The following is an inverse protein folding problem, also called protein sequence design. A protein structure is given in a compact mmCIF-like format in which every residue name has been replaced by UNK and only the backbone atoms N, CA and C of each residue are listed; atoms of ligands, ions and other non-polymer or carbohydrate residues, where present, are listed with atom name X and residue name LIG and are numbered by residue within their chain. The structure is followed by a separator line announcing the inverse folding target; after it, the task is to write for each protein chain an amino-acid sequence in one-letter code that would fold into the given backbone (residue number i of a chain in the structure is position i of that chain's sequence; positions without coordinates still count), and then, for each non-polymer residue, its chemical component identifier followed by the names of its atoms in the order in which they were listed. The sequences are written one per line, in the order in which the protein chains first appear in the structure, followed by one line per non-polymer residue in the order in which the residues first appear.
data_IF_748590838656
#
_entry.id   IF_748590838656
#
_cell.length_a   1.000
_cell.length_b   1.000
_cell.length_c   1.000
_cell.angle_alpha   90.00
_cell.angle_beta   90.00
_cell.angle_gamma   90.00
#
_symmetry.space_group_name_H-M   'P 1'
#
loop_
_entity.id
_entity.type
_entity.pdbx_description
1 polymer ?
#
# COMPACT_ATOMS: atom_id res chain seq x y z
N UNK A 1 19.18 -3.06 15.30
CA UNK A 1 18.96 -2.07 13.75
C UNK A 1 19.94 -2.93 13.24
N UNK A 2 19.81 -3.61 12.10
CA UNK A 2 20.89 -4.03 11.34
C UNK A 2 20.92 -3.62 9.81
N UNK A 3 19.71 -3.24 9.30
CA UNK A 3 19.42 -2.85 7.95
C UNK A 3 19.61 -3.19 6.78
N UNK A 4 19.00 -4.66 7.12
CA UNK A 4 19.45 -6.12 5.85
C UNK A 4 18.19 -5.92 5.04
N UNK A 5 16.76 -5.44 5.96
CA UNK A 5 15.58 -5.40 4.92
C UNK A 5 15.63 -4.24 4.18
N UNK A 6 16.13 -3.19 4.59
CA UNK A 6 16.52 -1.86 3.50
C UNK A 6 17.56 -2.38 2.46
N UNK A 7 18.89 -2.44 2.89
CA UNK A 7 19.61 -2.72 1.21
C UNK A 7 18.88 -3.90 0.86
N UNK A 8 18.50 -4.51 1.42
CA UNK A 8 17.56 -5.69 0.18
C UNK A 8 16.49 -5.64 -0.60
N UNK A 9 15.72 -4.33 0.35
CA UNK A 9 14.50 -4.21 -0.32
C UNK A 9 15.17 -2.93 -1.78
N UNK A 10 15.94 -2.34 -1.44
CA UNK A 10 16.52 -1.33 -2.16
C UNK A 10 16.89 -1.57 -4.02
N UNK A 11 16.92 -2.98 -3.85
CA UNK A 11 16.70 -3.69 -5.58
C UNK A 11 15.35 -4.54 -5.92
N UNK A 12 14.46 -4.33 -5.18
CA UNK A 12 13.24 -4.85 -5.49
C UNK A 12 12.20 -4.03 -5.66
N UNK A 13 11.94 -3.12 -4.97
CA UNK A 13 10.90 -2.25 -4.28
C UNK A 13 11.14 -1.16 -3.83
N UNK A 14 12.22 -0.78 -3.50
CA UNK A 14 12.73 0.50 -2.52
C UNK A 14 12.11 1.47 -1.83
N UNK A 15 11.01 0.65 -1.10
CA UNK A 15 10.09 1.28 -0.22
C UNK A 15 10.49 1.47 1.40
N UNK A 16 11.35 0.20 1.64
CA UNK A 16 12.17 0.45 2.87
C UNK A 16 13.46 1.35 3.05
N UNK A 17 13.46 2.57 4.07
CA UNK A 17 14.28 3.40 4.31
C UNK A 17 14.50 3.20 5.50
N UNK A 18 15.46 4.04 5.90
CA UNK A 18 16.06 4.25 7.33
C UNK A 18 15.32 5.73 7.34
N UNK A 19 14.62 5.28 8.94
CA UNK A 19 14.39 6.77 9.34
C UNK A 19 15.14 7.48 9.14
N UNK A 20 14.68 9.08 8.61
CA UNK A 20 15.55 10.34 9.08
C UNK A 20 15.10 10.71 10.55
N UNK A 21 15.96 12.27 10.73
CA UNK A 21 15.49 13.53 11.85
C UNK A 21 14.40 13.10 12.18
N UNK A 22 12.92 12.77 11.32
CA UNK A 22 11.90 13.01 11.30
C UNK A 22 10.61 12.56 12.15
N UNK A 23 10.84 11.40 12.86
CA UNK A 23 10.06 10.56 13.73
C UNK A 23 10.68 10.80 15.23
N UNK A 24 11.29 10.37 16.02
CA UNK A 24 12.06 11.41 17.16
C UNK A 24 13.75 10.32 16.84
N UNK A 25 14.51 11.08 18.31
CA UNK A 25 15.83 11.11 18.29
C UNK A 25 16.18 9.43 18.60
N UNK A 26 15.04 8.57 19.22
CA UNK A 26 14.91 7.42 19.29
C UNK A 26 14.47 6.27 18.02
N UNK A 27 13.77 7.19 17.06
CA UNK A 27 13.43 6.34 16.12
C UNK A 27 14.04 6.45 14.81
N UNK A 28 15.40 7.24 15.32
CA UNK A 28 16.52 7.78 13.93
C UNK A 28 17.06 5.87 13.49
N UNK A 29 17.40 5.76 12.10
CA UNK A 29 17.47 4.78 11.45
C UNK A 29 16.51 3.45 11.98
N UNK A 30 15.52 3.73 12.54
CA UNK A 30 14.44 2.77 12.15
C UNK A 30 13.83 1.98 10.59
N UNK A 31 13.90 1.72 9.97
CA UNK A 31 13.01 1.00 8.91
C UNK A 31 12.01 1.53 8.78
N UNK A 32 11.90 2.32 7.78
CA UNK A 32 10.37 3.17 7.45
C UNK A 32 10.27 2.56 6.32
N UNK A 33 8.59 2.54 5.77
CA UNK A 33 8.12 2.34 4.48
C UNK A 33 7.92 4.01 4.22
N UNK A 34 8.24 4.12 3.02
CA UNK A 34 8.03 5.40 1.99
C UNK A 34 7.74 4.90 0.85
N UNK A 35 5.81 4.80 0.86
CA UNK A 35 5.50 4.61 -0.56
C UNK A 35 5.61 5.31 -1.43
N UNK A 36 6.08 6.35 -1.30
CA UNK A 36 5.99 7.55 -2.52
C UNK A 36 7.78 7.25 -3.16
N UNK A 37 8.41 6.98 -2.77
CA UNK A 37 9.73 6.55 -3.27
C UNK A 37 9.92 5.28 -3.65
N UNK A 38 8.81 4.00 -3.26
CA UNK A 38 9.18 2.73 -4.06
C UNK A 38 8.02 2.12 -3.28
N UNK A 39 7.71 1.04 -3.80
CA UNK A 39 6.68 -0.10 -3.73
C UNK A 39 6.78 -1.56 -2.95
N UNK A 40 6.08 -1.94 -2.17
CA UNK A 40 6.24 -3.40 -1.69
C UNK A 40 5.86 -4.11 -3.02
N UNK A 41 7.24 -4.91 -3.46
CA UNK A 41 6.88 -6.13 -4.68
C UNK A 41 6.07 -7.03 -4.67
N UNK A 42 5.04 -7.42 -5.22
CA UNK A 42 4.08 -8.05 -4.97
C UNK A 42 4.60 -9.41 -4.46
N UNK A 43 5.80 -10.03 -5.37
CA UNK A 43 6.41 -11.58 -5.67
C UNK A 43 7.45 -11.65 -5.24
N UNK A 44 7.62 -10.48 -3.71
CA UNK A 44 8.95 -10.65 -2.99
C UNK A 44 8.68 -10.24 -1.68
N UNK A 45 9.32 -11.64 -0.67
CA UNK A 45 9.94 -11.80 0.19
C UNK A 45 10.99 -11.54 1.18
N UNK A 46 12.14 -11.08 0.36
CA UNK A 46 13.55 -11.06 0.76
C UNK A 46 13.51 -10.40 2.22
N UNK A 47 12.98 -9.50 2.57
CA UNK A 47 13.62 -8.48 3.27
C UNK A 47 13.03 -9.53 4.88
N UNK A 48 11.93 -10.33 5.03
CA UNK A 48 11.72 -11.44 6.10
C UNK A 48 13.04 -12.54 6.18
N UNK A 49 13.77 -12.78 4.80
CA UNK A 49 14.24 -13.72 4.76
C UNK A 49 15.79 -13.39 5.52
N UNK A 50 16.03 -12.30 5.36
CA UNK A 50 17.52 -11.42 6.06
C UNK A 50 17.03 -11.04 7.39
N UNK A 51 16.00 -11.43 8.01
CA UNK A 51 15.95 -10.28 9.11
C UNK A 51 16.17 -11.35 10.11
N UNK A 52 17.24 -10.76 11.04
CA UNK A 52 17.74 -12.11 12.45
C UNK A 52 17.01 -11.80 13.21
N UNK A 53 16.13 -10.73 13.43
CA UNK A 53 15.38 -10.24 14.94
C UNK A 53 14.01 -10.78 14.62
N UNK A 54 13.71 -11.22 13.24
CA UNK A 54 12.34 -11.40 13.05
C UNK A 54 11.25 -10.23 13.49
N UNK A 55 11.75 -8.93 13.17
CA UNK A 55 10.62 -7.66 13.29
C UNK A 55 10.32 -7.59 11.71
N UNK A 56 10.45 -8.66 10.60
CA UNK A 56 9.82 -8.91 9.33
C UNK A 56 9.47 -10.14 9.30
N UNK A 57 8.82 -11.16 9.57
CA UNK A 57 8.50 -12.45 9.63
C UNK A 57 8.99 -12.73 8.32
N UNK A 58 9.45 -13.95 8.36
CA UNK A 58 9.46 -14.97 7.40
C UNK A 58 8.97 -15.73 6.76
N UNK A 59 8.06 -14.63 6.09
CA UNK A 59 7.02 -15.35 5.26
C UNK A 59 7.30 -15.72 3.93
N UNK A 60 6.59 -17.23 3.29
CA UNK A 60 6.42 -17.35 2.19
C UNK A 60 5.65 -16.07 1.44
N UNK A 61 6.14 -16.35 -0.46
CA UNK A 61 5.64 -15.62 -1.17
C UNK A 61 3.60 -15.27 -0.85
N UNK A 62 2.94 -16.51 -0.75
CA UNK A 62 1.86 -17.13 -0.86
C UNK A 62 1.08 -16.38 0.45
N UNK A 63 1.98 -16.55 1.57
CA UNK A 63 1.05 -16.06 2.82
C UNK A 63 1.16 -14.40 2.77
N UNK A 64 2.67 -14.03 2.43
CA UNK A 64 2.69 -12.30 2.42
C UNK A 64 1.35 -11.44 1.38
N UNK A 65 1.25 -12.02 0.04
CA UNK A 65 0.40 -11.70 -0.85
C UNK A 65 -1.83 -12.23 0.59
N UNK A 66 -1.26 -12.49 1.18
CA UNK A 66 -2.74 -12.78 2.21
C UNK A 66 -2.34 -11.70 3.08
N UNK A 67 -1.06 -11.37 3.45
CA UNK A 67 -0.54 -10.43 4.59
C UNK A 67 -1.06 -8.93 4.61
N UNK A 68 -2.29 -8.39 4.99
CA UNK A 68 -2.51 -6.97 4.92
C UNK A 68 -1.19 -6.40 6.05
N UNK A 69 -0.44 -5.22 5.05
CA UNK A 69 0.31 -4.54 5.80
C UNK A 69 0.43 -3.17 6.15
N UNK A 70 -1.09 -2.60 5.54
CA UNK A 70 -1.64 -1.77 5.31
C UNK A 70 -2.50 -1.25 4.72
N UNK A 71 -3.32 -0.26 4.53
CA UNK A 71 -4.71 0.18 4.03
C UNK A 71 -4.63 1.10 3.19
N UNK A 72 -5.09 1.15 1.72
CA UNK A 72 -4.76 2.47 0.83
C UNK A 72 -6.19 3.20 0.98
N UNK A 73 -5.85 5.08 0.94
CA UNK A 73 -7.00 6.15 1.24
C UNK A 73 -6.79 6.70 0.12
N UNK A 74 -7.57 6.99 -0.73
CA UNK A 74 -7.59 8.60 -1.33
C UNK A 74 -7.90 9.52 -0.33
N UNK A 75 -6.75 10.51 -0.88
CA UNK A 75 -6.76 12.30 -0.51
C UNK A 75 -7.91 12.31 -1.68
N UNK A 76 -8.77 12.81 -1.03
CA UNK A 76 -10.03 13.35 -2.31
C UNK A 76 -9.98 14.82 -2.18
N UNK A 77 -9.08 15.74 -1.92
CA UNK A 77 -8.58 17.03 -2.03
C UNK A 77 -7.31 17.67 -3.01
N UNK A 78 -6.76 16.26 -3.41
CA UNK A 78 -5.66 16.01 -4.19
C UNK A 78 -5.88 14.94 -5.65
N UNK A 79 -6.49 14.03 -5.15
CA UNK A 79 -6.78 13.08 -6.17
C UNK A 79 -7.82 13.17 -7.62
N UNK A 80 -6.95 13.04 -8.33
CA UNK A 80 -7.27 13.79 -9.74
C UNK A 80 -9.27 13.91 -9.97
N UNK A 81 -9.64 12.52 -10.40
CA UNK A 81 -11.26 12.56 -10.28
C UNK A 81 -12.07 12.97 -8.98
N UNK A 82 -11.34 12.94 -8.00
CA UNK A 82 -12.13 13.85 -6.95
C UNK A 82 -12.17 15.52 -6.77
N UNK A 83 -10.68 15.72 -7.25
CA UNK A 83 -10.22 17.44 -6.71
C UNK A 83 -10.57 17.83 -7.93
N UNK A 84 -11.00 17.20 -9.45
CA UNK A 84 -10.41 17.84 -11.11
C UNK A 84 -11.79 17.63 -11.60
N UNK A 85 -12.09 16.80 -10.92
CA UNK A 85 -13.39 15.72 -12.00
C UNK A 85 -12.83 14.79 -13.77
N UNK A 86 -11.62 14.76 -13.54
CA UNK A 86 -11.13 14.34 -14.69
C UNK A 86 -10.74 13.02 -14.54
N UNK A 87 -11.02 12.19 -15.64
CA UNK A 87 -10.98 10.75 -15.61
C UNK A 87 -8.99 10.53 -15.26
N UNK A 88 -8.79 9.52 -13.99
CA UNK A 88 -7.31 8.71 -13.33
C UNK A 88 -7.62 7.20 -13.42
N UNK A 89 -7.06 6.60 -14.30
CA UNK A 89 -6.88 5.22 -13.57
C UNK A 89 -5.44 4.07 -12.89
N UNK A 90 -5.03 4.82 -13.12
CA UNK A 90 -3.09 4.60 -12.27
C UNK A 90 -3.58 3.72 -11.47
N UNK A 91 -4.39 3.76 -10.44
CA UNK A 91 -4.30 3.08 -9.18
C UNK A 91 -4.92 1.85 -9.61
N UNK A 92 -6.25 1.48 -10.44
CA UNK A 92 -6.30 0.02 -10.85
C UNK A 92 -5.83 -0.84 -11.54
N UNK A 93 -5.25 0.18 -12.53
CA UNK A 93 -4.21 -0.37 -13.81
C UNK A 93 -3.39 -1.33 -12.73
N UNK A 94 -2.19 -0.65 -11.98
CA UNK A 94 -1.13 -1.40 -11.52
C UNK A 94 -1.22 -2.12 -10.29
N UNK A 95 -2.65 -1.97 -9.57
CA UNK A 95 -3.00 -2.56 -8.37
C UNK A 95 -2.30 -4.37 -8.84
N UNK A 96 -1.59 -4.87 -8.06
CA UNK A 96 -1.11 -6.19 -8.53
C UNK A 96 -1.65 -7.41 -7.96
N UNK A 97 -3.24 -7.01 -6.88
CA UNK A 97 -3.82 -8.07 -6.21
C UNK A 97 -4.49 -9.33 -7.94
N UNK A 98 -4.78 -10.25 -7.43
CA UNK A 98 -5.31 -10.80 -8.52
C UNK A 98 -6.64 -10.53 -9.06
N UNK A 99 -7.87 -10.21 -7.89
CA UNK A 99 -8.99 -9.32 -7.81
C UNK A 99 -8.73 -7.85 -7.27
N UNK A 100 -8.30 -7.00 -7.96
CA UNK A 100 -7.85 -5.54 -7.70
C UNK A 100 -8.63 -4.94 -7.06
N UNK A 101 -7.87 -4.53 -6.22
CA UNK A 101 -7.73 -3.93 -4.47
C UNK A 101 -8.49 -2.61 -4.93
N UNK A 102 -8.51 -1.99 -6.08
CA UNK A 102 -8.72 -0.89 -5.75
C UNK A 102 -9.52 -0.41 -7.55
N UNK A 103 -10.84 -0.25 -7.89
CA UNK A 103 -11.93 -0.68 -8.74
C UNK A 103 -12.46 0.48 -9.14
N UNK A 104 -13.21 1.14 -10.07
CA UNK A 104 -13.49 2.57 -10.74
C UNK A 104 -15.27 2.36 -10.86
N UNK A 105 -15.96 3.39 -10.21
CA UNK A 105 -16.90 3.80 -10.17
C UNK A 105 -17.75 4.61 -11.42
N UNK A 106 -18.00 4.64 -12.11
CA UNK A 106 -18.83 5.62 -12.79
C UNK A 106 -19.65 6.95 -12.64
N UNK A 107 -19.80 7.80 -12.36
CA UNK A 107 -20.83 9.02 -12.07
C UNK A 107 -20.74 9.52 -12.76
N UNK A 108 -21.96 10.38 -12.75
CA UNK A 108 -22.41 11.87 -12.90
C UNK A 108 -22.31 12.60 -12.41
N UNK A 109 -21.12 13.90 -12.14
CA UNK A 109 -20.93 15.08 -11.19
C UNK A 109 -21.12 15.89 -12.10
N UNK A 110 -22.24 17.26 -11.26
CA UNK A 110 -22.08 18.48 -11.74
C UNK A 110 -20.70 19.21 -11.18
N UNK A 111 -20.09 19.54 -12.65
CA UNK A 111 -18.93 20.28 -12.50
C UNK A 111 -19.28 22.24 -11.83
N UNK A 112 -18.15 22.73 -11.02
CA UNK A 112 -18.89 24.13 -10.67
C UNK A 112 -19.24 24.90 -12.13
N UNK A 113 -19.08 24.93 -13.38
CA UNK A 113 -19.57 25.53 -14.33
C UNK A 113 -21.02 25.38 -14.79
N UNK A 114 -21.84 24.43 -13.89
CA UNK A 114 -23.25 24.14 -13.84
C UNK A 114 -23.55 22.67 -14.90
N UNK A 115 -22.32 22.37 -15.94
CA UNK A 115 -22.61 21.60 -16.80
C UNK A 115 -22.30 19.90 -16.01
N UNK A 116 -22.89 18.58 -16.71
CA UNK A 116 -22.85 17.27 -15.79
C UNK A 116 -21.89 16.27 -16.60
N UNK A 117 -20.89 16.10 -16.11
CA UNK A 117 -19.86 14.97 -16.65
C UNK A 117 -20.06 13.52 -16.12
N UNK A 118 -19.72 12.53 -16.71
CA UNK A 118 -19.34 11.15 -16.35
C UNK A 118 -18.13 10.91 -16.23
N UNK A 119 -18.16 10.58 -14.81
CA UNK A 119 -16.33 10.95 -14.07
C UNK A 119 -15.85 9.28 -13.36
N UNK A 120 -14.87 9.04 -13.73
CA UNK A 120 -14.66 7.85 -13.16
C UNK A 120 -14.09 8.26 -12.00
N UNK A 121 -14.81 7.79 -10.68
CA UNK A 121 -14.29 7.54 -9.54
C UNK A 121 -13.65 6.24 -9.10
N UNK A 122 -12.49 6.22 -8.52
CA UNK A 122 -11.77 4.98 -7.58
C UNK A 122 -11.89 5.15 -6.15
N UNK A 123 -11.84 4.06 -5.90
CA UNK A 123 -12.77 3.11 -4.24
C UNK A 123 -11.23 1.84 -4.30
N UNK A 124 -11.08 1.96 -2.70
CA UNK A 124 -10.50 0.84 -2.46
C UNK A 124 -11.53 0.01 -1.59
N UNK A 125 -11.37 -1.65 -2.06
CA UNK A 125 -12.12 -3.10 -1.22
C UNK A 125 -11.00 -2.83 -0.52
N UNK A 126 -11.56 -2.70 0.85
CA UNK A 126 -10.64 -3.38 2.01
C UNK A 126 -9.96 -4.64 2.32
N UNK A 127 -10.85 -5.58 1.95
CA UNK A 127 -10.22 -7.05 2.18
C UNK A 127 -9.71 -7.39 1.68
N UNK A 128 -9.41 -6.78 -0.05
CA UNK A 128 -8.31 -7.08 -1.28
C UNK A 128 -7.02 -6.47 -1.02
N UNK A 129 -7.03 -5.10 0.27
CA UNK A 129 -5.79 -4.27 0.00
C UNK A 129 -4.97 -5.21 1.09
N UNK A 130 -3.72 -5.42 0.38
CA UNK A 130 -2.39 -5.61 1.14
C UNK A 130 -1.38 -4.46 1.83
N UNK A 131 -2.20 -3.42 1.46
CA UNK A 131 -0.59 -2.04 1.59
C UNK A 131 0.43 -2.22 1.12
N UNK A 132 0.29 -2.95 -0.44
CA UNK A 132 1.79 -2.43 -1.03
C UNK A 132 2.46 -1.29 -1.47
N UNK A 133 1.65 -0.09 -1.10
CA UNK A 133 1.99 1.18 -2.07
C UNK A 133 1.96 1.63 -3.30
N UNK A 134 2.23 0.48 -4.05
CA UNK A 134 2.45 1.03 -5.69
C UNK A 134 1.06 2.36 -5.89
N UNK A 135 -0.30 1.89 -5.37
CA UNK A 135 -0.89 3.10 -6.37
C UNK A 135 -0.07 4.56 -5.65
N UNK A 136 0.36 4.26 -4.93
CA UNK A 136 1.15 5.82 -4.41
C UNK A 136 2.32 6.69 -4.57
N UNK A 137 3.34 5.09 -5.37
CA UNK A 137 4.39 5.68 -5.85
C UNK A 137 3.88 5.87 -7.77
N UNK A 138 2.77 5.44 -7.86
CA UNK A 138 2.86 5.14 -9.21
C UNK A 138 1.70 6.48 -9.72
N UNK A 139 1.19 7.19 -8.25
CA UNK A 139 0.02 8.24 -8.45
C UNK A 139 1.08 9.61 -9.32
N UNK A 140 0.08 9.80 -10.12
CA UNK A 140 1.04 10.98 -11.15
C UNK A 140 1.36 12.36 -11.12
N UNK A 141 0.63 12.49 -9.40
CA UNK A 141 0.74 13.82 -9.50
C UNK A 141 2.04 14.53 -9.02
N UNK A 142 2.90 15.48 -9.10
CA UNK A 142 3.84 16.07 -8.90
C UNK A 142 4.25 16.28 -7.41
N UNK A 143 4.07 15.89 -6.53
CA UNK A 143 4.33 16.02 -4.99
C UNK A 143 3.59 15.11 -4.27
N UNK A 144 2.91 15.36 -3.27
CA UNK A 144 2.02 14.70 -2.45
C UNK A 144 1.10 13.93 -3.39
N UNK A 145 0.77 12.62 -3.45
CA UNK A 145 -0.41 11.70 -3.71
C UNK A 145 -1.71 11.52 -3.40
N UNK A 146 -2.42 11.62 -4.63
CA UNK A 146 -3.68 11.39 -4.23
C UNK A 146 -4.12 10.17 -3.36
N UNK A 147 -3.49 9.61 -3.07
CA UNK A 147 -3.70 8.11 -2.56
C UNK A 147 -2.38 7.95 -1.29
N UNK A 148 -2.49 7.50 -0.18
CA UNK A 148 -1.51 7.41 0.94
C UNK A 148 -2.05 5.76 1.37
N UNK A 149 -0.58 5.53 1.54
CA UNK A 149 -0.82 3.94 2.01
C UNK A 149 -0.53 3.96 3.57
N UNK A 150 -1.58 3.55 4.85
CA UNK A 150 -1.21 3.58 6.34
C UNK A 150 -0.73 2.13 6.78
N UNK A 151 -0.53 2.04 8.24
CA UNK A 151 -0.60 0.88 8.64
C UNK A 151 -1.37 0.70 9.61
N UNK A 152 -2.70 1.01 9.19
CA UNK A 152 -4.15 0.46 9.67
C UNK A 152 -4.22 -0.58 8.93
N UNK A 153 -4.67 -2.13 9.21
CA UNK A 153 -4.60 -3.57 9.46
C UNK A 153 -4.14 -3.94 8.96
N UNK A 154 -2.37 -3.33 9.20
CA UNK A 154 -1.25 -3.89 9.11
C UNK A 154 -1.49 -5.23 10.44
N UNK A 155 -1.20 -6.25 9.49
CA UNK A 155 -1.02 -7.67 10.74
C UNK A 155 -0.08 -7.69 12.41
N UNK A 156 -0.62 -7.82 12.76
CA UNK A 156 0.20 -7.34 14.05
C UNK A 156 0.56 -9.13 14.18
N UNK A 157 2.30 -9.58 14.96
CA UNK A 157 2.29 -10.72 15.49
C UNK A 157 1.55 -10.99 16.85
N UNK A 158 1.15 -11.67 17.15
CA UNK A 158 -0.25 -12.72 17.70
C UNK A 158 0.90 -13.49 18.97
N UNK A 159 2.60 -13.64 18.42
CA UNK A 159 3.23 -13.92 19.50
C UNK A 159 4.53 -14.48 18.46
N UNK A 160 5.70 -15.25 18.99
CA UNK A 160 6.78 -15.79 18.39
C UNK A 160 6.63 -16.37 17.35
N UNK A 161 6.35 -16.55 16.60
CA UNK A 161 5.76 -17.66 15.39
C UNK A 161 4.65 -18.03 15.07
N UNK A 162 3.47 -16.82 15.42
CA UNK A 162 2.09 -17.12 15.24
C UNK A 162 1.71 -15.71 14.97
N UNK A 163 0.80 -16.22 13.60
CA UNK A 163 0.26 -15.16 12.87
C UNK A 163 -1.33 -15.15 13.02
N UNK A 164 -2.15 -14.22 13.48
CA UNK A 164 -3.51 -14.18 13.36
C UNK A 164 -4.05 -13.88 11.90
N UNK A 165 -3.98 -14.97 11.05
CA UNK A 165 -4.46 -14.32 10.02
C UNK A 165 -6.30 -14.69 10.27
N UNK A 166 -7.09 -13.53 9.86
CA UNK A 166 -8.35 -13.74 10.56
C UNK A 166 -8.94 -15.01 9.44
N UNK A 167 -9.59 -15.92 10.03
CA UNK A 167 -10.23 -17.42 9.81
C UNK A 167 -11.48 -16.60 8.65
N UNK A 168 -11.93 -15.54 8.69
CA UNK A 168 -12.89 -14.91 7.64
C UNK A 168 -12.23 -14.74 6.29
N UNK A 169 -10.70 -14.63 6.04
CA UNK A 169 -10.03 -14.76 4.34
C UNK A 169 -10.04 -16.01 4.08
N UNK A 170 -10.30 -17.31 4.60
CA UNK A 170 -10.58 -18.56 4.42
C UNK A 170 -11.76 -19.33 3.63
N UNK A 171 -12.90 -18.30 3.47
CA UNK A 171 -13.96 -19.08 3.72
C UNK A 171 -15.07 -18.60 2.28
N UNK A 172 -14.11 -17.49 1.38
CA UNK A 172 -14.82 -17.55 -0.07
C UNK A 172 -14.16 -18.25 -1.48
N UNK A 173 -13.62 -19.38 -0.77
CA UNK A 173 -12.92 -20.18 -2.38
C UNK A 173 -12.70 -21.06 -2.22
N UNK A 174 -14.04 -21.82 -1.45
CA UNK A 174 -14.83 -23.28 -1.93
C UNK A 174 -15.45 -23.75 -2.73
#
# INVERSE_FOLDING_TARGET
RCEQCVRICQSNGACLRPDGIRSNLLELWAPVADMRKGYCEYSCNLCGQVCPTEAILPLTVEQKQKASMGLAYFNKDLCIPYARYEDCIVCEEHCPTPDKAIKIEQKETTLPDGTVKLVKYPYVIRELCIGCGICEYKCPLPGEAGIVTTGEQALRPAGPGEIDVPEESVSLYG
#
